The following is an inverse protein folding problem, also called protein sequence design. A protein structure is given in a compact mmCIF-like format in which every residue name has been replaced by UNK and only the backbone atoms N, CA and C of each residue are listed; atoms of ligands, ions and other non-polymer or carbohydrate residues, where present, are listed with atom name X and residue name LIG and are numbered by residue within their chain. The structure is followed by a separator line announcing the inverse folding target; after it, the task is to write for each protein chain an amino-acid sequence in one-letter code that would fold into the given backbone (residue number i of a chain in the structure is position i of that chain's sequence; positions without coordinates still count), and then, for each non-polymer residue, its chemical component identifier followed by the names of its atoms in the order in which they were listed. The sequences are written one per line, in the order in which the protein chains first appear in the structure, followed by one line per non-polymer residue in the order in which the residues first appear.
data_IF_231658319830
#
_entry.id   IF_231658319830
#
_cell.length_a   1.000
_cell.length_b   1.000
_cell.length_c   1.000
_cell.angle_alpha   90.00
_cell.angle_beta   90.00
_cell.angle_gamma   90.00
#
_symmetry.space_group_name_H-M   'P 1'
#
loop_
_entity.id
_entity.type
_entity.pdbx_description
1 polymer ?
#
# COMPACT_ATOMS: atom_id res chain seq x y z
N UNK A 1 31.57 18.92 -35.62
CA UNK A 1 30.22 18.03 -35.83
C UNK A 1 30.01 17.16 -35.14
N UNK A 2 30.70 15.74 -35.14
CA UNK A 2 30.19 14.62 -34.13
C UNK A 2 30.24 15.46 -33.00
N UNK A 3 30.31 16.23 -32.22
CA UNK A 3 30.31 16.47 -30.94
C UNK A 3 28.88 17.37 -30.27
N UNK A 4 28.42 17.77 -31.44
CA UNK A 4 27.30 18.62 -31.65
C UNK A 4 25.70 17.37 -31.14
N UNK A 5 25.76 16.28 -31.58
CA UNK A 5 25.08 15.23 -31.78
C UNK A 5 25.20 14.78 -30.75
N UNK A 6 26.16 14.25 -29.93
CA UNK A 6 26.46 13.58 -28.42
C UNK A 6 26.07 14.52 -27.76
N UNK A 7 26.29 15.61 -27.62
CA UNK A 7 26.03 17.03 -26.54
C UNK A 7 24.31 17.05 -26.51
N UNK A 8 23.86 17.46 -27.89
CA UNK A 8 22.50 17.23 -27.21
C UNK A 8 21.64 16.17 -27.13
N UNK A 9 22.53 15.21 -27.91
CA UNK A 9 21.71 13.56 -27.03
C UNK A 9 21.57 13.40 -25.56
N UNK A 10 22.86 13.85 -24.84
CA UNK A 10 23.29 13.67 -23.30
C UNK A 10 22.36 14.53 -22.94
N UNK A 11 22.44 15.79 -23.07
CA UNK A 11 21.45 17.23 -22.55
C UNK A 11 20.22 16.94 -22.71
N UNK A 12 19.28 15.78 -23.67
CA UNK A 12 17.52 15.26 -23.84
C UNK A 12 17.33 14.47 -23.10
N UNK A 13 18.35 13.61 -23.06
CA UNK A 13 18.39 12.43 -21.92
C UNK A 13 18.42 12.54 -20.51
N UNK A 14 19.27 13.49 -20.61
CA UNK A 14 19.50 13.81 -18.61
C UNK A 14 18.12 14.70 -18.33
N UNK A 15 17.85 15.73 -19.74
CA UNK A 15 16.33 16.24 -19.23
C UNK A 15 15.18 15.54 -19.14
N UNK A 16 14.89 14.25 -19.58
CA UNK A 16 13.78 13.19 -19.37
C UNK A 16 14.01 12.46 -18.29
N UNK A 17 15.54 12.02 -17.93
CA UNK A 17 15.82 11.62 -16.58
C UNK A 17 15.71 12.42 -15.34
N UNK A 18 15.79 13.26 -15.42
CA UNK A 18 16.47 13.95 -14.05
C UNK A 18 14.86 15.71 -13.95
N UNK A 19 14.07 15.63 -14.99
CA UNK A 19 13.83 16.83 -15.45
C UNK A 19 12.41 16.73 -14.76
N UNK A 20 11.88 15.96 -14.31
CA UNK A 20 11.02 15.49 -13.49
C UNK A 20 11.25 15.15 -12.01
N UNK A 21 10.14 15.44 -11.14
CA UNK A 21 10.00 15.31 -9.49
C UNK A 21 9.92 13.59 -9.03
N UNK A 22 8.83 13.11 -10.11
CA UNK A 22 8.70 12.24 -10.40
C UNK A 22 9.62 11.32 -11.57
N UNK A 23 10.23 10.27 -11.12
CA UNK A 23 10.83 9.89 -12.66
C UNK A 23 9.89 8.65 -13.40
N UNK A 24 10.01 8.81 -14.70
CA UNK A 24 9.44 7.95 -15.51
C UNK A 24 10.58 7.22 -17.12
N UNK A 25 10.16 5.88 -16.66
CA UNK A 25 11.05 5.33 -17.32
C UNK A 25 10.70 6.49 -19.00
N UNK A 26 12.06 6.03 -19.74
CA UNK A 26 11.91 6.73 -20.99
C UNK A 26 10.71 6.50 -21.78
N UNK A 27 10.89 5.07 -22.38
CA UNK A 27 9.58 4.08 -23.23
C UNK A 27 8.59 5.03 -23.15
N UNK A 28 8.31 5.08 -21.72
CA UNK A 28 6.58 6.09 -20.99
C UNK A 28 6.75 7.45 -21.45
N UNK A 29 8.05 7.69 -21.42
CA UNK A 29 8.46 8.99 -21.72
C UNK A 29 8.09 9.30 -23.16
N UNK A 30 8.48 9.03 -24.01
CA UNK A 30 8.42 9.10 -25.13
C UNK A 30 7.29 8.72 -26.24
N UNK A 31 6.46 7.75 -25.32
CA UNK A 31 4.93 7.64 -25.75
C UNK A 31 4.62 8.86 -25.29
N UNK A 32 4.24 9.21 -24.06
CA UNK A 32 3.77 10.84 -23.70
C UNK A 32 3.86 11.23 -24.51
N UNK A 33 5.29 12.16 -24.80
CA UNK A 33 5.58 12.87 -25.80
C UNK A 33 5.09 12.61 -27.15
N UNK A 34 5.00 11.81 -28.05
CA UNK A 34 4.21 11.00 -28.84
C UNK A 34 2.47 11.73 -29.01
N UNK A 35 1.93 11.21 -28.13
CA UNK A 35 0.80 11.54 -27.56
C UNK A 35 0.59 13.13 -27.43
N UNK A 36 1.11 13.87 -26.76
CA UNK A 36 1.27 15.48 -26.86
C UNK A 36 1.21 16.08 -27.74
N UNK A 37 2.43 15.21 -28.72
CA UNK A 37 2.20 16.09 -30.07
C UNK A 37 1.33 16.03 -30.94
N UNK A 38 0.62 14.53 -31.18
CA UNK A 38 -0.31 14.04 -31.71
C UNK A 38 -1.43 15.09 -31.36
N UNK A 39 -1.54 15.39 -30.37
CA UNK A 39 -2.82 16.07 -29.69
C UNK A 39 -2.84 17.26 -30.06
N UNK A 40 -1.41 18.29 -30.23
CA UNK A 40 -1.42 19.59 -30.22
C UNK A 40 -1.80 19.75 -31.60
N UNK A 41 -0.96 18.69 -32.93
CA UNK A 41 -1.20 18.85 -34.11
C UNK A 41 -3.02 18.45 -34.76
N UNK A 42 -3.19 17.44 -33.98
CA UNK A 42 -4.99 17.71 -34.44
C UNK A 42 -5.72 18.93 -33.63
N UNK A 43 -5.15 18.82 -32.95
CA UNK A 43 -6.13 20.66 -32.52
C UNK A 43 -5.80 21.89 -33.12
N UNK A 44 -4.52 21.72 -33.50
CA UNK A 44 -4.28 22.83 -34.56
C UNK A 44 -4.78 22.62 -35.92
N UNK A 45 -5.28 21.41 -36.75
CA UNK A 45 -5.88 20.38 -37.76
C UNK A 45 -7.68 21.50 -37.24
N UNK A 46 -8.19 20.88 -36.23
CA UNK A 46 -9.49 20.63 -35.89
C UNK A 46 -9.99 21.97 -35.38
N UNK A 47 -9.37 22.72 -34.69
CA UNK A 47 -10.02 23.96 -34.07
C UNK A 47 -10.51 23.63 -33.03
N UNK A 48 -10.29 22.24 -32.63
CA UNK A 48 -11.35 22.46 -31.49
C UNK A 48 -10.20 20.86 -30.68
N UNK A 49 -10.57 20.78 -29.29
CA UNK A 49 -9.87 19.18 -29.25
C UNK A 49 -10.10 18.56 -29.59
N UNK A 50 -9.25 17.36 -29.72
CA UNK A 50 -9.95 15.97 -30.56
C UNK A 50 -10.05 15.08 -29.54
N UNK A 51 -11.01 14.06 -30.62
CA UNK A 51 -11.54 12.75 -30.22
C UNK A 51 -10.90 11.92 -29.49
N UNK A 52 -11.04 10.92 -28.10
CA UNK A 52 -10.36 10.25 -27.48
C UNK A 52 -9.62 9.31 -29.29
N UNK A 53 -10.93 8.98 -29.95
CA UNK A 53 -10.76 7.99 -31.19
C UNK A 53 -10.01 8.55 -32.54
N UNK A 54 -9.98 9.90 -32.67
CA UNK A 54 -8.87 10.92 -33.17
C UNK A 54 -7.53 10.30 -32.64
N UNK A 55 -7.53 10.50 -31.85
CA UNK A 55 -5.82 10.32 -30.80
C UNK A 55 -5.50 8.79 -31.25
N UNK A 56 -6.13 8.20 -30.70
CA UNK A 56 -5.77 6.71 -31.17
C UNK A 56 -5.55 6.25 -32.52
N UNK A 57 -6.29 7.01 -33.25
CA UNK A 57 -6.27 6.48 -34.57
C UNK A 57 -4.71 6.86 -34.85
N UNK A 58 -4.24 8.42 -34.76
CA UNK A 58 -3.12 9.14 -35.12
C UNK A 58 -2.05 8.75 -34.69
N UNK A 59 -2.14 7.64 -33.04
CA UNK A 59 -0.96 7.55 -32.56
C UNK A 59 -0.83 6.26 -32.70
N UNK A 60 -1.51 5.09 -32.74
CA UNK A 60 -1.42 3.65 -32.90
C UNK A 60 -1.94 2.92 -31.57
N UNK A 61 -2.07 3.48 -30.47
CA UNK A 61 -1.93 3.13 -29.36
C UNK A 61 -3.33 2.58 -29.21
N UNK A 62 -3.09 1.59 -28.05
CA UNK A 62 -4.68 1.28 -27.58
C UNK A 62 -5.37 2.21 -26.56
N UNK A 63 -6.53 2.36 -26.36
CA UNK A 63 -7.18 2.78 -25.88
C UNK A 63 -7.14 2.71 -23.66
N UNK A 64 -6.58 0.90 -23.53
CA UNK A 64 -5.82 0.96 -22.37
C UNK A 64 -4.62 1.84 -22.06
N UNK A 65 -3.63 2.06 -23.08
CA UNK A 65 -2.95 2.63 -22.43
C UNK A 65 -2.01 3.93 -22.36
N UNK A 66 -3.45 4.43 -23.35
CA UNK A 66 -3.90 6.04 -23.38
C UNK A 66 -3.83 6.68 -21.92
N UNK A 67 -5.29 6.08 -21.26
CA UNK A 67 -5.61 5.80 -20.51
C UNK A 67 -4.62 5.77 -19.17
N UNK A 68 -3.70 4.58 -19.17
CA UNK A 68 -2.54 4.94 -18.17
C UNK A 68 -1.93 5.99 -18.30
N UNK A 69 -1.66 6.48 -19.81
CA UNK A 69 -0.49 7.74 -20.21
C UNK A 69 -1.14 8.93 -19.54
N UNK A 70 -2.38 8.73 -19.98
CA UNK A 70 -2.86 10.01 -19.02
C UNK A 70 -3.14 10.27 -17.53
N UNK A 71 -3.33 8.82 -17.21
CA UNK A 71 -3.49 9.12 -15.32
C UNK A 71 -1.50 9.25 -14.58
N UNK A 72 -0.87 9.23 -16.03
CA UNK A 72 0.59 9.76 -15.10
C UNK A 72 0.34 10.84 -14.30
N UNK A 73 0.90 11.00 -13.25
CA UNK A 73 1.24 11.93 -12.04
C UNK A 73 2.03 13.39 -13.31
N UNK A 74 1.04 13.98 -13.65
CA UNK A 74 1.61 15.34 -14.68
C UNK A 74 2.56 16.61 -13.69
N UNK A 75 1.94 16.53 -12.51
CA UNK A 75 2.46 17.94 -12.01
C UNK A 75 2.36 17.66 -10.75
N UNK A 76 3.37 17.45 -9.81
CA UNK A 76 3.72 17.70 -8.25
C UNK A 76 3.79 19.11 -8.05
N UNK A 77 2.45 19.89 -6.99
CA UNK A 77 2.50 20.46 -6.16
C UNK A 77 3.32 20.77 -5.14
N UNK A 78 4.01 22.35 -4.91
CA UNK A 78 4.58 22.49 -3.73
C UNK A 78 3.53 22.71 -2.64
N UNK A 79 3.80 21.76 -1.52
CA UNK A 79 3.50 22.04 -0.44
C UNK A 79 3.58 23.35 0.16
N UNK A 80 4.13 24.32 -0.03
CA UNK A 80 4.39 25.85 0.45
C UNK A 80 3.54 26.37 -0.22
N UNK A 81 2.52 25.95 -1.73
CA UNK A 81 2.34 27.02 -2.29
C UNK A 81 0.88 26.99 -1.43
N UNK A 82 0.16 28.16 -1.48
CA UNK A 82 -1.00 28.82 -0.92
C UNK A 82 -2.18 28.16 -1.88
N UNK A 83 -3.48 28.00 -0.79
CA UNK A 83 -4.42 26.82 -1.28
C UNK A 83 -5.25 28.01 -1.98
N UNK A 84 -5.14 29.02 -2.10
CA UNK A 84 -6.12 29.87 -2.01
C UNK A 84 -5.52 31.26 -2.79
N UNK A 85 -6.20 32.23 -3.46
CA UNK A 85 -5.20 33.26 -3.77
C UNK A 85 -5.44 34.47 -2.37
N UNK A 86 -6.00 34.48 -1.20
CA UNK A 86 -6.75 35.16 -0.52
C UNK A 86 -6.05 34.28 0.75
N UNK A 87 -5.25 33.47 0.83
CA UNK A 87 -5.33 32.60 2.75
C UNK A 87 -4.14 32.38 2.43
N UNK A 88 -3.80 32.75 3.56
CA UNK A 88 -1.95 32.06 4.16
C UNK A 88 -2.18 30.73 4.59
N UNK A 89 -2.95 29.89 4.23
CA UNK A 89 -3.03 28.60 4.29
C UNK A 89 -2.33 27.95 3.03
N UNK A 90 -1.53 26.79 3.57
CA UNK A 90 -0.61 26.37 2.38
C UNK A 90 -1.29 25.11 1.77
N UNK A 91 -0.90 24.26 0.64
CA UNK A 91 -1.35 23.25 0.89
C UNK A 91 -1.15 22.22 1.42
N UNK A 92 0.08 22.08 2.49
CA UNK A 92 0.64 21.25 3.38
C UNK A 92 -0.44 21.25 4.61
N UNK A 93 -0.87 22.47 5.09
CA UNK A 93 -1.71 22.39 6.37
C UNK A 93 -2.95 21.78 5.85
N UNK A 94 -3.59 21.52 4.69
CA UNK A 94 -4.83 20.91 4.11
C UNK A 94 -4.95 19.70 3.81
N UNK A 95 -3.34 19.03 4.03
CA UNK A 95 -3.09 17.26 4.00
C UNK A 95 -3.15 16.86 5.64
N UNK A 96 -4.18 16.78 5.54
CA UNK A 96 -3.99 15.94 7.03
C UNK A 96 -3.56 15.09 6.82
N UNK A 97 -2.52 14.72 8.57
CA UNK A 97 -1.77 13.34 8.90
C UNK A 97 -3.21 12.28 8.61
N UNK A 98 -2.73 11.03 7.96
CA UNK A 98 -3.58 9.75 8.18
C UNK A 98 -3.29 9.02 9.43
N UNK A 99 -3.67 10.22 10.32
CA UNK A 99 -3.55 9.59 11.85
C UNK A 99 -5.04 9.02 12.35
N UNK A 100 -5.68 8.41 11.58
CA UNK A 100 -6.45 6.94 11.96
C UNK A 100 -5.69 6.15 13.18
N UNK A 101 -4.75 6.28 13.14
CA UNK A 101 -4.01 5.12 14.05
C UNK A 101 -4.11 4.73 15.77
N UNK A 102 -4.26 6.45 15.93
CA UNK A 102 -4.19 6.53 17.45
C UNK A 102 -5.15 5.52 18.36
N UNK A 103 -6.46 5.68 17.93
CA UNK A 103 -7.43 5.17 18.47
C UNK A 103 -7.31 3.37 17.97
N UNK A 104 -7.12 3.35 17.27
CA UNK A 104 -6.71 2.05 16.54
C UNK A 104 -5.72 1.07 17.07
N UNK A 105 -4.66 2.00 17.57
CA UNK A 105 -3.39 1.99 18.36
C UNK A 105 -3.57 1.26 19.98
N UNK A 106 -4.63 1.87 20.78
CA UNK A 106 -5.04 2.14 21.62
C UNK A 106 -6.22 0.75 22.09
N UNK A 107 -7.14 0.29 21.24
CA UNK A 107 -7.59 -0.55 21.07
C UNK A 107 -6.94 -2.14 21.15
N UNK A 108 -5.70 -1.96 19.84
CA UNK A 108 -4.97 -3.04 19.92
C UNK A 108 -4.43 -3.38 21.27
N UNK A 109 -3.50 -2.19 22.14
CA UNK A 109 -2.99 -2.42 23.07
C UNK A 109 -4.03 -3.18 24.28
N UNK A 110 -5.08 -2.65 24.66
CA UNK A 110 -6.27 -3.18 25.25
C UNK A 110 -6.82 -4.24 25.23
N UNK A 111 -6.91 -4.85 23.67
CA UNK A 111 -6.86 -6.57 23.29
C UNK A 111 -5.38 -7.32 23.36
N UNK A 112 -4.40 -6.63 23.54
CA UNK A 112 -3.48 -7.54 23.73
C UNK A 112 -2.75 -7.67 24.97
N UNK A 113 -3.43 -6.52 26.32
CA UNK A 113 -3.63 -7.12 27.54
C UNK A 113 -4.64 -7.81 28.03
N UNK A 114 -5.63 -7.88 27.72
CA UNK A 114 -6.56 -9.12 27.89
C UNK A 114 -6.88 -10.84 27.02
N UNK A 115 -6.02 -10.64 26.11
CA UNK A 115 -5.50 -12.01 25.56
C UNK A 115 -4.13 -11.99 26.50
N UNK A 116 -3.34 -11.50 27.14
CA UNK A 116 -2.68 -11.96 27.87
C UNK A 116 -3.20 -12.22 29.41
N UNK A 117 -4.10 -11.64 29.98
CA UNK A 117 -5.05 -11.88 31.06
C UNK A 117 -5.61 -13.48 30.58
N UNK A 118 -6.47 -13.83 29.56
CA UNK A 118 -6.84 -14.88 29.52
C UNK A 118 -5.65 -16.21 29.34
N UNK A 119 -4.42 -15.68 28.72
CA UNK A 119 -3.96 -16.82 28.19
C UNK A 119 -2.77 -17.14 29.68
N UNK A 120 -2.92 -16.23 30.81
CA UNK A 120 -2.15 -16.39 32.21
C UNK A 120 -3.50 -17.32 32.80
N UNK A 121 -4.63 -17.49 32.74
CA UNK A 121 -5.47 -18.86 33.53
C UNK A 121 -4.91 -20.24 32.66
N UNK A 122 -4.45 -19.85 31.61
CA UNK A 122 -3.98 -21.39 31.06
C UNK A 122 -2.70 -22.11 31.85
N UNK A 123 -2.03 -23.51 31.63
CA UNK A 123 -1.39 -23.92 31.88
C UNK A 123 -0.32 -23.52 31.09
N UNK A 124 1.04 -23.98 31.24
CA UNK A 124 2.74 -23.72 30.87
C UNK A 124 2.28 -24.16 29.22
N UNK A 125 1.70 -25.55 29.37
CA UNK A 125 1.66 -26.16 28.02
C UNK A 125 0.70 -25.70 27.26
N UNK A 126 -0.71 -25.56 27.93
CA UNK A 126 -1.63 -24.95 26.82
C UNK A 126 -1.04 -23.76 26.23
N UNK A 127 -0.64 -22.75 26.84
CA UNK A 127 -0.40 -21.26 26.65
C UNK A 127 0.78 -21.23 25.35
N UNK A 128 1.72 -22.54 25.59
CA UNK A 128 2.75 -22.42 24.96
C UNK A 128 1.86 -23.31 23.08
N UNK A 129 1.42 -24.07 23.25
CA UNK A 129 1.18 -24.69 22.71
C UNK A 129 -0.12 -23.83 21.79
N UNK A 130 -0.61 -22.67 21.89
CA UNK A 130 -1.41 -21.78 21.41
C UNK A 130 -0.72 -20.43 21.07
N UNK A 131 0.67 -19.88 21.92
CA UNK A 131 1.59 -18.79 21.10
C UNK A 131 1.97 -20.08 19.46
N UNK A 132 2.83 -21.08 19.21
CA UNK A 132 2.69 -21.54 18.25
C UNK A 132 2.06 -21.94 17.53
N UNK A 133 0.67 -21.97 17.78
CA UNK A 133 -0.17 -22.47 16.46
C UNK A 133 -0.79 -21.38 16.32
N UNK A 134 -0.66 -20.15 16.89
CA UNK A 134 -1.38 -19.07 16.51
C UNK A 134 -0.40 -17.74 16.33
N UNK A 135 0.70 -18.16 16.39
CA UNK A 135 1.77 -17.01 16.74
C UNK A 135 1.92 -15.78 17.23
N UNK A 136 1.45 -15.89 19.20
CA UNK A 136 0.81 -15.05 19.64
C UNK A 136 1.98 -14.48 20.25
N UNK A 137 3.32 -15.37 19.98
CA UNK A 137 4.48 -14.68 20.64
C UNK A 137 5.37 -13.65 19.71
N UNK A 138 4.71 -13.33 18.08
CA UNK A 138 5.27 -12.79 17.42
C UNK A 138 6.01 -13.72 16.49
N UNK A 139 5.57 -15.12 16.26
CA UNK A 139 6.34 -15.68 15.35
C UNK A 139 5.01 -16.03 14.47
N UNK A 140 5.19 -17.01 13.49
CA UNK A 140 4.20 -17.27 12.51
C UNK A 140 4.02 -18.44 12.63
N UNK A 141 2.44 -18.66 12.54
CA UNK A 141 1.77 -19.95 12.99
C UNK A 141 1.73 -20.74 12.57
N UNK A 142 1.96 -22.08 13.23
CA UNK A 142 2.23 -23.29 13.33
C UNK A 142 1.82 -24.20 13.45
N UNK A 143 1.13 -25.23 11.93
CA UNK A 143 0.83 -26.99 11.92
C UNK A 143 1.07 -27.68 13.17
N UNK A 144 -0.40 -27.83 13.94
CA UNK A 144 0.16 -29.13 14.72
C UNK A 144 0.84 -30.46 14.46
N UNK A 145 1.56 -30.31 13.35
CA UNK A 145 2.75 -31.58 13.51
C UNK A 145 3.62 -30.35 13.93
N UNK A 146 4.14 -29.35 13.28
CA UNK A 146 5.11 -28.63 13.31
C UNK A 146 5.20 -28.23 15.14
N UNK A 147 4.49 -27.72 15.67
CA UNK A 147 4.15 -27.64 16.79
C UNK A 147 4.40 -28.67 17.92
N UNK A 148 3.82 -30.13 17.47
CA UNK A 148 4.09 -31.15 18.19
C UNK A 148 5.58 -31.48 17.76
N UNK A 149 6.50 -31.44 16.84
CA UNK A 149 8.02 -31.52 16.44
C UNK A 149 8.37 -30.59 17.61
N UNK A 150 7.92 -29.12 17.44
CA UNK A 150 8.71 -28.33 18.15
C UNK A 150 8.75 -28.43 19.71
N UNK A 151 7.74 -29.33 20.03
CA UNK A 151 7.75 -29.34 21.45
C UNK A 151 7.97 -30.19 22.12
N UNK A 152 8.42 -31.08 21.16
CA UNK A 152 8.73 -32.38 21.52
C UNK A 152 7.62 -33.81 21.73
N UNK A 153 6.53 -32.99 21.39
CA UNK A 153 5.32 -33.68 22.15
C UNK A 153 4.98 -34.67 21.00
N UNK A 154 3.81 -35.21 21.11
CA UNK A 154 2.77 -35.96 20.47
C UNK A 154 1.46 -35.13 19.76
N UNK A 155 1.55 -35.20 18.71
CA UNK A 155 0.35 -34.75 18.12
C UNK A 155 -1.08 -34.77 18.58
N UNK A 156 -1.27 -35.66 19.32
CA UNK A 156 -2.71 -36.51 19.98
C UNK A 156 -2.76 -34.94 21.11
N UNK A 157 -1.28 -35.10 21.81
CA UNK A 157 -1.53 -34.29 23.01
C UNK A 157 -1.23 -32.82 22.39
N UNK A 158 -0.55 -32.67 21.85
CA UNK A 158 -0.80 -31.06 21.35
C UNK A 158 -2.30 -30.41 20.91
N UNK A 159 -2.96 -31.26 20.18
CA UNK A 159 -4.52 -31.25 19.43
C UNK A 159 -5.76 -31.60 21.02
N UNK A 160 -5.24 -32.35 22.08
CA UNK A 160 -6.15 -31.99 23.27
C UNK A 160 -5.86 -31.17 24.01
N UNK A 161 -3.93 -30.56 24.20
CA UNK A 161 -4.20 -29.49 24.82
C UNK A 161 -4.66 -28.20 24.32
N UNK A 162 -4.88 -27.85 22.81
CA UNK A 162 -5.59 -27.15 22.09
C UNK A 162 -6.95 -27.27 22.43
N UNK A 163 -7.63 -27.89 22.24
CA UNK A 163 -8.96 -27.72 22.49
C UNK A 163 -9.26 -27.91 23.92
N UNK A 164 -8.83 -28.37 25.37
CA UNK A 164 -8.79 -27.86 26.57
C UNK A 164 -8.29 -26.20 26.81
N UNK A 165 -7.74 -25.61 25.87
CA UNK A 165 -7.37 -24.56 26.35
C UNK A 165 -8.34 -23.61 25.80
N UNK A 166 -8.69 -23.97 24.43
CA UNK A 166 -10.16 -23.03 23.73
C UNK A 166 -11.17 -23.31 24.69
N UNK A 167 -11.88 -24.18 25.36
CA UNK A 167 -12.64 -24.29 25.85
C UNK A 167 -12.85 -23.57 27.23
N UNK A 168 -11.39 -23.55 27.97
CA UNK A 168 -11.16 -22.63 29.20
C UNK A 168 -11.07 -21.11 28.09
N UNK A 169 -10.98 -20.81 27.63
CA UNK A 169 -11.05 -19.54 26.86
C UNK A 169 -12.80 -18.84 26.36
N UNK A 170 -12.96 -19.72 26.14
CA UNK A 170 -14.88 -19.50 25.89
C UNK A 170 -15.39 -19.80 27.00
N UNK A 171 -14.85 -20.05 28.26
CA UNK A 171 -15.99 -19.57 29.24
C UNK A 171 -15.51 -18.34 29.94
N UNK A 172 -14.14 -17.81 29.39
CA UNK A 172 -13.56 -16.56 30.11
C UNK A 172 -14.33 -15.63 29.88
N UNK A 173 -14.96 -14.76 31.20
CA UNK A 173 -15.91 -13.89 30.61
C UNK A 173 -14.91 -12.47 30.54
N UNK A 174 -14.16 -11.91 30.29
CA UNK A 174 -12.87 -11.30 29.82
C UNK A 174 -12.58 -11.20 28.13
N UNK A 175 -12.92 -12.69 27.72
CA UNK A 175 -13.09 -12.73 26.12
C UNK A 175 -14.33 -13.25 25.48
N UNK A 176 -15.43 -13.55 26.57
CA UNK A 176 -17.18 -13.17 26.24
C UNK A 176 -17.24 -11.78 25.71
N UNK A 177 -16.87 -10.99 26.49
CA UNK A 177 -17.29 -9.38 26.82
C UNK A 177 -16.87 -8.66 25.66
N UNK A 178 -15.66 -8.94 24.85
CA UNK A 178 -15.44 -8.62 23.85
C UNK A 178 -16.09 -8.77 22.14
N UNK A 179 -17.03 -10.38 22.42
CA UNK A 179 -17.03 -10.59 21.08
C UNK A 179 -18.62 -10.15 21.29
N UNK A 180 -19.32 -9.95 22.25
CA UNK A 180 -20.67 -8.66 22.43
C UNK A 180 -20.62 -7.42 21.97
N UNK A 181 -19.33 -6.71 22.12
CA UNK A 181 -18.34 -5.33 21.94
C UNK A 181 -18.25 -4.93 20.46
N UNK A 182 -18.32 -6.24 19.56
CA UNK A 182 -17.71 -6.08 18.19
C UNK A 182 -18.49 -5.83 17.58
#
# INVERSE_FOLDING_TARGET
TYATWWIRQSLQRAVQQHGRTIRIPLEVGEQLQRLEAATAELTSLFGRRPTDDEILEATGINRTQRLQLENLPSVTASLDQPASSDSTTTLGELVGSNDDSWIEGIERNMMHEQLKGALNQLTDLQRDVLNFRYGLNGGTPLSLQATAQKMDIGVRRVRRAEEEALEILREDPEVLSQHENA
#
